data_IF_327401386821
#
_entry.id   IF_327401386821
#
_cell.length_a   1.000
_cell.length_b   1.000
_cell.length_c   1.000
_cell.angle_alpha   90.00
_cell.angle_beta   90.00
_cell.angle_gamma   90.00
#
_symmetry.space_group_name_H-M   'P 1'
#
loop_
_entity.id
_entity.type
_entity.pdbx_description
1 polymer ?
#
# COMPACT_ATOMS: atom_id res chain seq x y z
N UNK A 1 3.76 -55.28 -31.62
CA UNK A 1 4.53 -54.34 -31.03
C UNK A 1 3.72 -53.10 -31.20
N UNK A 2 2.83 -52.97 -29.58
CA UNK A 2 1.73 -52.58 -30.01
C UNK A 2 2.18 -51.35 -28.63
N UNK A 3 3.16 -50.74 -28.04
CA UNK A 3 3.46 -50.01 -27.10
C UNK A 3 3.89 -48.55 -27.48
N UNK A 4 4.03 -48.61 -28.95
CA UNK A 4 4.26 -47.15 -29.37
C UNK A 4 3.06 -45.71 -29.43
N UNK A 5 1.57 -46.42 -29.94
CA UNK A 5 0.70 -45.68 -29.80
C UNK A 5 0.23 -44.86 -28.54
N UNK A 6 -0.20 -45.87 -27.61
CA UNK A 6 -0.24 -45.42 -26.05
C UNK A 6 1.15 -44.58 -25.67
N UNK A 7 2.47 -44.55 -26.13
CA UNK A 7 3.88 -43.46 -25.84
C UNK A 7 3.55 -42.30 -26.57
N UNK A 8 2.86 -42.42 -27.73
CA UNK A 8 2.71 -41.20 -28.79
C UNK A 8 1.86 -40.37 -28.41
N UNK A 9 0.50 -40.85 -27.74
CA UNK A 9 -0.06 -39.95 -27.60
C UNK A 9 0.04 -39.59 -26.14
N UNK A 10 0.87 -40.17 -25.08
CA UNK A 10 1.10 -39.48 -23.98
C UNK A 10 1.92 -38.07 -24.00
N UNK A 11 3.25 -38.55 -24.82
CA UNK A 11 3.84 -37.56 -25.44
C UNK A 11 3.17 -35.90 -26.24
N UNK A 12 2.07 -36.14 -26.93
CA UNK A 12 1.39 -34.86 -27.61
C UNK A 12 0.48 -34.25 -26.24
N UNK A 13 -0.33 -35.44 -25.71
CA UNK A 13 -0.65 -34.57 -24.42
C UNK A 13 0.03 -33.69 -23.76
N UNK A 14 0.86 -34.32 -23.34
CA UNK A 14 2.18 -33.24 -22.31
C UNK A 14 2.14 -32.45 -23.20
N UNK A 15 2.40 -32.13 -24.68
CA UNK A 15 3.46 -30.92 -25.16
C UNK A 15 1.98 -30.48 -25.19
N UNK A 16 0.76 -30.57 -25.56
CA UNK A 16 -0.08 -29.79 -25.52
C UNK A 16 -0.54 -29.35 -24.05
N UNK A 17 -0.87 -29.65 -23.28
CA UNK A 17 -0.67 -29.12 -21.62
C UNK A 17 0.50 -28.39 -21.83
N UNK A 18 2.25 -28.49 -22.10
CA UNK A 18 3.13 -27.51 -22.14
C UNK A 18 2.57 -25.77 -22.66
N UNK A 19 2.14 -26.41 -23.91
CA UNK A 19 1.79 -24.82 -24.57
C UNK A 19 0.47 -24.43 -24.12
N UNK A 20 -0.03 -25.19 -24.07
CA UNK A 20 -1.57 -24.28 -22.88
C UNK A 20 -1.16 -23.43 -22.07
N UNK A 21 -0.35 -24.05 -21.13
CA UNK A 21 0.44 -23.68 -19.50
C UNK A 21 1.13 -22.45 -19.90
N UNK A 22 1.88 -22.24 -21.23
CA UNK A 22 2.76 -21.30 -21.75
C UNK A 22 2.11 -20.31 -22.64
N UNK A 23 0.85 -20.31 -22.92
CA UNK A 23 0.06 -19.41 -23.54
C UNK A 23 -0.96 -18.44 -22.69
N UNK A 24 -1.24 -19.13 -21.23
CA UNK A 24 -1.60 -18.81 -19.77
C UNK A 24 -0.37 -17.68 -19.45
N UNK A 25 0.33 -17.28 -20.24
CA UNK A 25 2.06 -16.31 -19.52
C UNK A 25 1.53 -15.44 -20.77
N UNK A 26 1.09 -14.84 -22.11
CA UNK A 26 0.41 -14.24 -23.13
C UNK A 26 0.63 -12.89 -22.06
N UNK A 27 1.36 -12.25 -21.71
CA UNK A 27 1.47 -11.03 -20.96
C UNK A 27 0.22 -9.78 -21.45
N UNK A 28 -0.87 -9.71 -21.30
CA UNK A 28 -1.15 -8.01 -21.96
C UNK A 28 -0.39 -7.54 -22.29
N UNK A 29 -0.66 -7.25 -24.01
CA UNK A 29 0.29 -6.31 -24.35
C UNK A 29 0.82 -5.40 -23.54
N UNK A 30 2.04 -5.15 -23.34
CA UNK A 30 3.05 -4.01 -22.75
C UNK A 30 2.45 -2.61 -23.33
N UNK A 31 1.62 -2.46 -23.06
CA UNK A 31 1.25 -1.09 -23.21
C UNK A 31 2.08 0.13 -21.94
N UNK A 32 3.05 0.61 -21.79
CA UNK A 32 3.89 1.18 -20.76
C UNK A 32 2.92 2.48 -20.56
N UNK A 33 2.30 2.66 -19.22
CA UNK A 33 1.62 4.36 -18.85
C UNK A 33 0.28 4.14 -18.66
N UNK A 34 -0.04 2.42 -18.58
CA UNK A 34 -2.07 3.12 -18.72
C UNK A 34 -2.26 2.30 -16.94
N UNK A 35 -1.67 3.43 -16.10
CA UNK A 35 -2.25 3.57 -15.00
C UNK A 35 -3.53 4.12 -14.32
N UNK A 36 -4.51 3.20 -13.96
CA UNK A 36 -6.16 3.28 -13.33
C UNK A 36 -6.08 5.25 -13.18
N UNK A 37 -4.92 5.89 -12.88
CA UNK A 37 -4.75 6.88 -12.35
C UNK A 37 -4.49 7.92 -13.43
N UNK A 38 -4.60 8.41 -14.35
CA UNK A 38 -3.56 9.51 -15.44
C UNK A 38 -3.49 10.69 -14.36
N UNK A 39 -4.23 11.25 -13.47
CA UNK A 39 -4.24 12.33 -12.73
C UNK A 39 -4.09 11.81 -10.86
N UNK A 40 -2.97 12.55 -10.18
CA UNK A 40 -3.29 12.24 -8.91
C UNK A 40 -3.22 13.50 -8.28
N UNK A 41 -3.77 13.61 -6.85
CA UNK A 41 -3.79 14.64 -5.77
C UNK A 41 -2.54 14.25 -4.74
N UNK A 42 -1.96 15.34 -4.31
CA UNK A 42 -1.08 14.80 -2.86
C UNK A 42 -1.79 14.55 -2.30
N UNK A 43 -3.46 15.08 -1.64
CA UNK A 43 -4.25 14.16 -1.00
C UNK A 43 -5.92 15.03 -0.65
N UNK A 44 -6.38 14.34 0.19
CA UNK A 44 -7.96 14.92 0.19
C UNK A 44 -8.15 15.20 1.52
N UNK A 45 -9.44 16.06 2.02
CA UNK A 45 -10.08 16.24 3.27
C UNK A 45 -11.19 15.52 3.26
N UNK A 46 -11.77 15.44 4.74
CA UNK A 46 -12.69 15.15 5.22
C UNK A 46 -12.65 12.98 5.35
N UNK A 47 -13.89 12.48 6.11
CA UNK A 47 -13.52 11.45 6.30
C UNK A 47 -14.26 10.50 5.14
N UNK A 48 -13.04 9.44 5.22
CA UNK A 48 -13.08 8.41 3.89
C UNK A 48 -13.69 7.02 4.02
N UNK A 49 -14.40 6.41 3.27
CA UNK A 49 -15.25 4.93 3.38
C UNK A 49 -14.06 4.10 2.94
N UNK A 50 -13.07 4.18 2.44
CA UNK A 50 -12.56 3.03 1.19
C UNK A 50 -11.27 3.29 0.94
N UNK A 51 -10.17 2.40 0.43
CA UNK A 51 -8.85 2.44 0.32
C UNK A 51 -8.49 1.18 -0.60
N UNK A 52 -8.76 1.20 -1.50
CA UNK A 52 -8.18 0.44 -2.94
C UNK A 52 -6.49 1.33 -2.96
N UNK A 53 -5.64 -0.23 -2.81
CA UNK A 53 -4.03 0.20 -3.51
C UNK A 53 -3.74 -0.82 -4.48
N UNK A 54 -3.45 -0.83 -5.72
CA UNK A 54 -2.85 -1.36 -6.49
C UNK A 54 -1.39 -1.44 -6.61
N UNK A 55 -0.71 -2.32 -6.49
CA UNK A 55 0.79 -2.56 -6.51
C UNK A 55 1.51 -2.44 -8.08
N UNK A 56 2.53 -2.45 -8.43
CA UNK A 56 2.82 -1.81 -9.78
C UNK A 56 2.90 -3.33 -10.33
N UNK A 57 2.43 -2.95 -11.59
CA UNK A 57 2.27 -4.44 -12.85
C UNK A 57 2.75 -3.61 -13.65
N UNK A 58 3.13 -5.18 -14.87
CA UNK A 58 2.93 -4.63 -16.30
C UNK A 58 2.86 -3.54 -17.03
N UNK A 59 1.77 -3.28 -16.76
CA UNK A 59 0.50 -2.01 -17.18
C UNK A 59 0.64 -0.51 -16.56
N UNK A 60 1.54 -0.92 -15.41
CA UNK A 60 1.36 -0.14 -14.83
C UNK A 60 3.07 0.29 -13.75
N UNK A 61 3.77 1.05 -14.06
CA UNK A 61 5.14 1.05 -13.39
C UNK A 61 4.85 1.59 -11.86
N UNK A 62 3.93 2.39 -11.64
CA UNK A 62 3.53 2.91 -10.12
C UNK A 62 2.64 2.33 -9.34
N UNK A 63 2.59 2.32 -8.37
CA UNK A 63 1.50 1.99 -7.31
C UNK A 63 -0.20 2.92 -7.30
N UNK A 64 -0.51 2.76 -7.72
CA UNK A 64 -2.00 3.42 -7.55
C UNK A 64 -2.78 3.22 -6.52
N UNK A 65 -2.77 4.50 -5.80
CA UNK A 65 -3.98 4.81 -4.64
C UNK A 65 -5.28 5.12 -4.15
N UNK A 66 -5.93 4.67 -4.71
CA UNK A 66 -7.44 5.33 -4.82
C UNK A 66 -8.03 5.38 -3.61
N UNK A 67 -8.78 6.26 -3.26
CA UNK A 67 -9.63 6.61 -1.54
C UNK A 67 -10.54 7.09 -2.22
N UNK A 68 -12.14 6.42 -1.64
CA UNK A 68 -14.01 6.74 -1.88
C UNK A 68 -13.82 7.36 -0.57
N UNK A 69 -14.38 8.63 -1.06
CA UNK A 69 -15.00 9.25 -0.46
C UNK A 69 -16.46 9.41 0.31
N UNK A 70 -16.47 9.85 1.86
CA UNK A 70 -17.70 9.18 2.37
C UNK A 70 -19.40 9.85 2.17
N UNK A 71 -18.85 11.40 1.99
CA UNK A 71 -19.76 12.39 1.33
C UNK A 71 -20.38 12.12 0.24
N UNK A 72 -19.59 11.71 -1.04
CA UNK A 72 -20.47 11.65 -2.10
C UNK A 72 -20.05 10.34 -2.89
N UNK A 73 -19.06 9.68 -2.53
CA UNK A 73 -18.64 8.21 -2.69
C UNK A 73 -18.14 8.72 -3.64
N UNK A 74 -17.56 9.53 -4.19
CA UNK A 74 -16.29 10.28 -5.14
C UNK A 74 -15.24 9.17 -5.33
N UNK A 75 -14.31 8.40 -5.93
CA UNK A 75 -13.08 8.10 -6.02
C UNK A 75 -12.19 8.88 -6.21
N UNK A 76 -10.84 8.91 -5.35
CA UNK A 76 -10.35 10.11 -5.55
C UNK A 76 -8.72 9.54 -5.76
N UNK A 77 -7.84 9.86 -6.70
CA UNK A 77 -6.96 8.95 -7.14
C UNK A 77 -5.91 9.99 -6.12
N UNK A 78 -5.05 8.84 -4.98
CA UNK A 78 -3.67 10.10 -4.40
C UNK A 78 -2.30 9.62 -4.73
N UNK A 79 -1.83 10.61 -4.93
CA UNK A 79 0.15 10.29 -4.95
C UNK A 79 0.68 9.47 -4.31
N UNK A 80 1.07 8.51 -4.76
CA UNK A 80 1.94 7.83 -3.79
C UNK A 80 3.36 8.36 -3.20
N UNK A 81 3.57 9.47 -3.66
CA UNK A 81 4.54 9.88 -3.17
C UNK A 81 4.19 10.76 -2.23
N UNK A 82 3.10 11.51 -1.96
CA UNK A 82 2.69 12.39 -0.96
C UNK A 82 2.82 12.00 0.98
N UNK A 83 2.64 12.88 1.37
CA UNK A 83 2.68 12.23 3.35
C UNK A 83 1.17 10.76 2.74
N UNK A 84 0.45 11.80 2.58
CA UNK A 84 -0.77 11.23 2.74
C UNK A 84 -0.95 9.48 2.36
N UNK A 85 -0.46 9.41 0.57
CA UNK A 85 -0.23 8.40 -0.43
C UNK A 85 0.77 7.34 0.44
N UNK A 86 2.01 7.75 0.79
CA UNK A 86 3.03 7.32 1.82
C UNK A 86 2.45 6.27 2.54
N UNK A 87 1.52 7.48 3.37
CA UNK A 87 1.02 6.60 4.70
C UNK A 87 -0.07 5.55 4.60
N UNK A 88 -0.82 5.82 3.72
CA UNK A 88 -1.94 4.97 3.43
C UNK A 88 -1.02 3.94 2.75
N UNK A 89 -0.11 3.82 1.75
CA UNK A 89 0.40 2.33 1.10
C UNK A 89 1.34 1.55 2.27
N UNK A 90 1.86 2.48 3.18
CA UNK A 90 2.57 1.84 4.26
C UNK A 90 1.37 1.15 5.02
N UNK A 91 0.34 1.47 5.61
CA UNK A 91 -0.50 1.08 6.43
C UNK A 91 -1.67 0.18 5.33
N UNK A 92 -1.56 0.04 4.69
CA UNK A 92 -2.22 -1.21 3.42
C UNK A 92 -1.24 -2.09 3.08
N UNK A 93 0.21 -1.88 3.23
CA UNK A 93 1.16 -3.46 3.37
C UNK A 93 1.16 -3.59 4.67
N UNK A 94 1.00 -3.32 5.74
CA UNK A 94 1.28 -3.83 6.72
C UNK A 94 -0.21 -4.76 7.13
N UNK A 95 -1.48 -3.50 7.17
CA UNK A 95 -2.41 -4.24 7.22
C UNK A 95 -2.82 -5.89 6.35
N UNK A 96 -2.25 -5.69 5.46
CA UNK A 96 -2.37 -6.81 3.95
C UNK A 96 -1.86 -7.95 4.68
N UNK A 97 -0.68 -7.92 4.76
CA UNK A 97 0.35 -9.07 5.35
C UNK A 97 -0.25 -9.86 6.55
N UNK A 98 -0.46 -8.81 7.22
CA UNK A 98 -1.54 -9.61 8.62
C UNK A 98 -2.53 -9.55 8.12
N UNK A 99 -3.07 -9.83 7.24
CA UNK A 99 -4.67 -10.51 6.60
C UNK A 99 -5.84 -9.28 7.70
N UNK A 100 -5.14 -8.03 7.97
CA UNK A 100 -6.31 -7.26 8.99
C UNK A 100 -7.36 -6.81 7.80
N UNK A 101 -8.28 -5.95 8.82
CA UNK A 101 -9.04 -5.08 7.63
C UNK A 101 -8.17 -4.01 6.95
N UNK A 102 -8.50 -3.81 5.97
CA UNK A 102 -7.77 -2.18 5.55
C UNK A 102 -8.33 -0.93 5.68
N UNK A 103 -9.70 -1.18 6.44
CA UNK A 103 -10.68 0.42 6.63
C UNK A 103 -9.75 0.70 8.01
N UNK A 104 -9.18 0.10 8.15
CA UNK A 104 -8.49 0.70 9.64
C UNK A 104 -7.50 1.61 9.11
N UNK A 105 -6.51 1.45 8.11
CA UNK A 105 -6.20 2.76 7.48
C UNK A 105 -6.61 4.18 7.16
N UNK A 106 -8.01 4.05 6.99
CA UNK A 106 -8.38 5.55 7.12
C UNK A 106 -8.53 6.27 7.93
N UNK A 107 -8.63 5.40 9.19
CA UNK A 107 -8.45 6.09 10.86
C UNK A 107 -7.53 7.25 10.79
N UNK A 108 -8.05 8.24 10.91
CA UNK A 108 -6.73 9.17 11.40
C UNK A 108 -6.43 9.11 12.44
N UNK A 109 -4.72 8.82 12.42
CA UNK A 109 -4.22 8.31 13.98
C UNK A 109 -3.96 10.10 14.38
N UNK A 110 -4.72 10.46 15.32
CA UNK A 110 -5.02 12.23 15.77
C UNK A 110 -3.78 12.16 17.84
N UNK A 111 -3.57 10.46 17.47
CA UNK A 111 -2.46 10.27 18.53
C UNK A 111 -1.05 10.56 18.66
N UNK A 112 -0.43 10.94 17.51
CA UNK A 112 0.69 10.87 16.82
C UNK A 112 1.28 12.21 17.49
N UNK A 113 0.48 13.44 17.38
CA UNK A 113 0.54 14.61 18.30
C UNK A 113 0.78 14.71 19.45
N UNK A 114 -0.27 14.12 20.32
CA UNK A 114 -0.25 14.38 21.56
C UNK A 114 1.07 13.97 22.46
N UNK A 115 1.60 12.62 21.81
CA UNK A 115 3.01 11.98 22.44
C UNK A 115 3.53 13.02 22.66
N UNK A 116 3.84 13.13 21.10
CA UNK A 116 5.06 13.78 20.65
C UNK A 116 5.31 15.59 21.43
N UNK A 117 3.86 16.29 22.03
CA UNK A 117 3.75 17.06 22.50
C UNK A 117 3.93 16.68 24.27
N UNK A 118 3.57 15.68 24.75
CA UNK A 118 3.67 15.41 26.26
C UNK A 118 4.93 15.27 26.35
N UNK A 119 6.01 14.60 25.41
CA UNK A 119 7.13 14.21 25.54
C UNK A 119 8.35 15.51 25.38
N UNK A 120 8.04 16.11 24.66
CA UNK A 120 8.55 17.87 24.75
C UNK A 120 8.47 18.43 26.06
N UNK A 121 7.23 18.22 26.78
CA UNK A 121 6.97 19.12 27.96
C UNK A 121 7.88 18.75 29.09
N UNK A 122 7.35 16.81 28.64
CA UNK A 122 8.45 16.63 29.98
C UNK A 122 9.71 16.92 29.76
N UNK A 123 10.57 16.99 28.95
CA UNK A 123 12.34 17.03 28.40
C UNK A 123 12.12 18.55 29.09
N UNK A 124 11.31 19.64 29.01
CA UNK A 124 11.39 20.98 29.38
C UNK A 124 10.99 21.15 30.73
N UNK A 125 10.50 20.46 31.32
CA UNK A 125 10.30 19.92 32.64
C UNK A 125 11.49 19.56 33.72
N UNK A 126 11.75 18.65 33.09
CA UNK A 126 13.67 17.98 33.63
C UNK A 126 14.54 18.72 33.55
N UNK A 127 14.66 19.45 32.66
CA UNK A 127 15.54 20.42 32.31
C UNK A 127 15.68 21.80 33.57
N UNK A 128 14.39 22.26 33.84
CA UNK A 128 14.10 23.21 34.71
C UNK A 128 13.92 22.79 36.14
N UNK A 129 14.09 21.45 36.47
CA UNK A 129 14.63 20.79 38.09
C UNK A 129 15.98 20.76 38.43
N UNK A 130 16.58 20.38 36.81
CA UNK A 130 18.44 20.62 36.98
C UNK A 130 18.82 21.64 37.59
N UNK A 131 18.38 22.49 37.28
CA UNK A 131 19.04 23.93 37.19
C UNK A 131 18.67 24.69 38.52
N UNK A 132 17.62 24.46 39.26
CA UNK A 132 16.90 24.92 40.20
C UNK A 132 17.61 24.41 41.28
N UNK A 133 18.58 22.94 41.44
CA UNK A 133 19.06 22.18 42.32
C UNK A 133 20.84 22.96 42.60
N UNK A 134 21.42 23.34 41.42
CA UNK A 134 22.78 24.08 41.44
C UNK A 134 22.71 25.45 42.09
N UNK A 135 21.84 26.30 42.74
CA UNK A 135 21.56 27.42 43.28
C UNK A 135 21.44 27.14 44.86
N UNK A 136 21.85 25.94 46.04
CA UNK A 136 21.91 26.06 47.08
C UNK A 136 22.90 25.66 47.47
N UNK A 137 24.15 25.52 47.50
CA UNK A 137 25.26 24.91 48.43
C UNK A 137 26.54 26.05 47.85
N UNK A 138 26.57 27.41 48.44
CA UNK A 138 27.75 27.91 49.91
C UNK A 138 27.31 29.10 50.25
#
# INVERSE_FOLDING_TARGET
MELYPRSLCRSVFLLLLLTLLSVRQSGSTFVPGRCLCPKTQVGVRGPLKELSVYPKSPSCDKITVIVTMKRNNVPVCISPEGRMGKQLTRCWNRAHKLGRNVKLCLRRNRKRTKGHHQRLRQRHQDQQQHSGSTSTSQ
#
